data_IF_293080661275
#
_entry.id   IF_293080661275
#
_cell.length_a   1.000
_cell.length_b   1.000
_cell.length_c   1.000
_cell.angle_alpha   90.00
_cell.angle_beta   90.00
_cell.angle_gamma   90.00
#
_symmetry.space_group_name_H-M   'P 1'
#
loop_
_entity.id
_entity.type
_entity.pdbx_description
1 polymer ?
#
# COMPACT_ATOMS: atom_id res chain seq x y z
N UNK A 1 -8.19 0.67 12.52
CA UNK A 1 -7.93 -0.27 11.51
C UNK A 1 -8.58 -0.02 10.41
N UNK A 2 -9.84 0.06 10.21
CA UNK A 2 -10.85 0.16 9.02
C UNK A 2 -10.00 1.56 8.36
N UNK A 3 -10.43 2.78 9.18
CA UNK A 3 -9.78 3.95 8.69
C UNK A 3 -8.05 4.09 8.23
N UNK A 4 -6.96 3.23 8.83
CA UNK A 4 -5.90 2.98 8.74
C UNK A 4 -6.15 2.24 7.06
N UNK A 5 -6.58 1.04 6.92
CA UNK A 5 -6.79 0.62 5.82
C UNK A 5 -7.24 0.87 4.70
N UNK A 6 -8.72 1.92 4.61
CA UNK A 6 -8.78 2.65 3.55
C UNK A 6 -7.65 4.07 3.21
N UNK A 7 -7.10 4.67 4.20
CA UNK A 7 -5.83 5.66 4.14
C UNK A 7 -5.17 4.32 2.92
N UNK A 8 -4.30 3.51 3.22
CA UNK A 8 -3.40 2.54 2.14
C UNK A 8 -4.21 2.12 1.05
N UNK A 9 -5.50 1.72 0.79
CA UNK A 9 -5.77 1.28 -0.39
C UNK A 9 -5.64 1.53 -1.62
N UNK A 10 -5.13 1.85 -2.15
CA UNK A 10 -5.39 2.33 -3.52
C UNK A 10 -6.13 2.69 -4.71
N UNK A 11 -6.82 2.90 -5.18
CA UNK A 11 -8.23 3.16 -6.15
C UNK A 11 -7.22 2.58 -7.53
N UNK A 12 -6.10 3.19 -7.87
CA UNK A 12 -5.93 2.63 -9.39
C UNK A 12 -4.40 2.30 -9.03
N UNK A 13 -3.87 1.13 -10.00
CA UNK A 13 -2.72 0.53 -10.35
C UNK A 13 -2.10 0.65 -11.54
N UNK A 14 -0.86 0.44 -12.20
CA UNK A 14 -0.45 0.85 -13.60
C UNK A 14 -0.37 -0.02 -14.10
N UNK A 15 -0.31 -0.28 -15.26
CA UNK A 15 -0.60 -1.50 -15.83
C UNK A 15 0.85 -1.24 -17.24
N UNK A 16 1.58 -1.76 -17.40
CA UNK A 16 2.40 -1.83 -18.67
C UNK A 16 1.49 -2.26 -20.09
N UNK A 17 1.41 -1.48 -20.90
CA UNK A 17 0.44 -1.40 -22.56
C UNK A 17 1.23 -0.96 -23.66
N UNK A 18 1.53 -1.78 -24.46
CA UNK A 18 2.35 -1.73 -25.75
C UNK A 18 1.83 -0.39 -26.85
N UNK A 19 1.94 0.55 -27.11
CA UNK A 19 1.33 0.96 -28.00
C UNK A 19 2.96 1.87 -29.32
N UNK A 20 2.63 1.49 -30.23
CA UNK A 20 3.44 2.26 -31.26
C UNK A 20 5.13 1.83 -31.04
N UNK A 21 5.58 0.42 -30.18
CA UNK A 21 6.39 -0.21 -30.15
C UNK A 21 7.36 0.27 -28.99
N UNK A 22 6.54 1.31 -28.10
CA UNK A 22 7.08 1.65 -26.89
C UNK A 22 6.29 1.24 -25.59
N UNK A 23 6.74 1.03 -24.56
CA UNK A 23 5.70 0.58 -23.45
C UNK A 23 5.35 1.77 -22.50
N UNK A 24 4.28 1.94 -22.46
CA UNK A 24 3.50 3.44 -21.72
C UNK A 24 3.00 2.29 -20.17
N UNK A 25 3.12 3.15 -19.12
CA UNK A 25 2.60 3.15 -17.84
C UNK A 25 0.87 3.75 -17.96
N UNK A 26 -0.10 2.78 -18.08
CA UNK A 26 -1.44 3.39 -18.18
C UNK A 26 -2.25 2.83 -16.92
N UNK A 27 -2.94 3.76 -16.16
CA UNK A 27 -3.85 3.76 -15.37
C UNK A 27 -5.25 2.88 -15.41
N UNK A 28 -5.08 2.08 -14.44
CA UNK A 28 -6.20 1.25 -14.46
C UNK A 28 -6.66 0.50 -12.81
N UNK A 29 -8.10 1.11 -12.89
CA UNK A 29 -9.14 0.82 -11.68
C UNK A 29 -8.37 -0.78 -11.04
N UNK A 30 -8.37 -0.79 -9.44
CA UNK A 30 -8.01 -1.75 -9.11
C UNK A 30 -9.00 -2.54 -8.03
N UNK A 31 -8.96 -4.07 -8.78
CA UNK A 31 -10.03 -4.80 -8.24
C UNK A 31 -10.56 -5.21 -6.80
N UNK A 32 -11.41 -5.02 -6.15
CA UNK A 32 -11.74 -4.92 -4.26
C UNK A 32 -11.29 -5.99 -3.87
N UNK A 33 -11.13 -7.36 -4.46
CA UNK A 33 -10.05 -8.31 -3.99
C UNK A 33 -8.79 -8.04 -3.80
N UNK A 34 -8.02 -7.81 -4.82
CA UNK A 34 -6.49 -6.88 -4.78
C UNK A 34 -6.28 -5.26 -4.13
N UNK A 35 -7.53 -4.82 -4.14
CA UNK A 35 -6.99 -3.44 -2.89
C UNK A 35 -6.48 -3.92 -1.74
N UNK A 36 -7.50 -4.93 -1.04
CA UNK A 36 -6.93 -5.04 0.19
C UNK A 36 -5.61 -5.94 0.42
N UNK A 37 -5.86 -6.66 -0.80
CA UNK A 37 -4.15 -7.52 -0.67
C UNK A 37 -3.07 -6.20 -1.13
N UNK A 38 -3.26 -5.69 -1.66
CA UNK A 38 -1.96 -4.61 -2.05
C UNK A 38 -1.56 -3.29 -0.47
N UNK A 39 -2.76 -3.33 -0.14
CA UNK A 39 -2.73 -2.72 1.15
C UNK A 39 -2.44 -3.82 2.51
N UNK A 40 -2.60 -4.18 2.64
CA UNK A 40 -1.48 -5.51 3.52
C UNK A 40 -0.60 -5.61 3.32
N UNK A 41 -0.03 -5.77 2.11
CA UNK A 41 1.13 -6.09 1.34
C UNK A 41 2.13 -4.55 1.96
N UNK A 42 1.97 -3.67 1.26
CA UNK A 42 2.50 -2.71 1.84
C UNK A 42 2.46 -2.39 2.98
N UNK A 43 1.62 -2.64 3.95
CA UNK A 43 1.78 -2.59 5.78
C UNK A 43 2.83 -3.17 6.00
N UNK A 44 2.79 -4.75 5.42
CA UNK A 44 3.75 -5.29 6.53
C UNK A 44 5.32 -4.85 5.63
N UNK A 45 5.44 -4.64 4.29
CA UNK A 45 6.14 -4.46 3.66
C UNK A 45 6.98 -3.04 4.24
N UNK A 46 6.57 -1.82 5.10
CA UNK A 46 6.55 -0.55 5.48
C UNK A 46 7.28 -0.93 6.66
N UNK A 47 6.16 -1.81 7.38
CA UNK A 47 6.27 -2.47 9.09
C UNK A 47 7.87 -2.98 8.82
N UNK A 48 8.49 -3.77 8.39
CA UNK A 48 9.74 -4.56 8.07
C UNK A 48 10.66 -3.62 8.12
N UNK A 49 10.62 -1.97 7.31
CA UNK A 49 11.38 -1.68 7.18
C UNK A 49 11.77 -0.72 8.36
N UNK A 50 10.80 -0.36 9.61
CA UNK A 50 11.10 0.24 10.87
C UNK A 50 12.16 -0.55 11.63
N UNK A 51 12.85 0.59 12.43
CA UNK A 51 13.89 0.13 13.57
C UNK A 51 13.34 -0.49 14.90
N UNK A 52 12.50 -0.84 14.62
CA UNK A 52 11.42 -1.20 16.43
C UNK A 52 12.29 -2.44 17.00
N UNK A 53 11.77 -2.47 18.27
CA UNK A 53 12.64 -3.91 18.73
C UNK A 53 11.41 -5.51 18.46
N UNK A 54 10.29 -5.13 18.28
CA UNK A 54 9.51 -6.17 17.84
C UNK A 54 8.66 -5.80 16.60
N UNK A 55 7.92 -6.76 15.56
CA UNK A 55 7.20 -7.01 14.79
C UNK A 55 5.92 -6.48 15.32
N UNK A 56 5.32 -6.72 16.35
CA UNK A 56 3.68 -6.21 17.02
C UNK A 56 4.20 -4.87 17.39
N UNK A 57 5.29 -3.84 18.05
CA UNK A 57 5.47 -2.40 18.08
C UNK A 57 5.72 -1.98 16.66
N UNK A 58 6.13 -2.26 15.78
CA UNK A 58 6.30 -2.48 14.13
C UNK A 58 4.74 -2.24 13.19
N UNK A 59 4.32 -3.00 13.54
CA UNK A 59 2.76 -2.79 12.83
C UNK A 59 1.58 -1.90 13.61
N UNK A 60 1.97 -1.95 15.20
CA UNK A 60 1.23 -1.01 16.04
C UNK A 60 1.40 0.36 15.32
N UNK A 61 3.15 1.05 15.00
CA UNK A 61 3.01 2.03 14.61
C UNK A 61 2.54 2.33 13.28
N UNK A 62 3.71 1.68 12.44
CA UNK A 62 2.61 1.88 10.42
C UNK A 62 1.14 1.89 11.10
N UNK A 63 0.27 1.20 11.74
CA UNK A 63 -0.75 1.62 12.10
C UNK A 63 -1.83 2.82 12.25
N UNK A 64 -1.12 3.00 13.35
CA UNK A 64 -1.26 4.66 13.86
C UNK A 64 -0.73 5.71 13.18
N UNK A 65 0.26 5.23 11.64
CA UNK A 65 0.76 6.65 11.33
C UNK A 65 0.23 6.72 10.41
N UNK A 66 -0.55 5.27 9.38
CA UNK A 66 -1.66 5.12 8.53
C UNK A 66 -2.59 5.67 8.68
N UNK A 67 -3.28 5.49 9.92
CA UNK A 67 -4.19 6.46 10.45
C UNK A 67 -4.38 7.83 10.44
N UNK A 68 -3.15 8.21 10.41
CA UNK A 68 -2.62 9.95 11.13
C UNK A 68 -2.36 10.13 9.71
N UNK A 69 -2.08 9.62 8.30
CA UNK A 69 -2.25 9.91 6.56
C UNK A 69 -0.62 10.47 7.14
N UNK A 70 0.29 9.70 7.83
CA UNK A 70 2.09 10.52 7.96
C UNK A 70 2.45 9.17 7.93
N UNK A 71 2.32 8.44 7.75
CA UNK A 71 3.28 7.00 7.32
C UNK A 71 3.68 6.36 6.09
N UNK A 72 4.35 6.18 5.61
CA UNK A 72 5.11 5.75 4.07
C UNK A 72 4.55 4.67 3.95
N UNK A 73 3.41 4.22 4.37
CA UNK A 73 2.20 3.43 3.47
C UNK A 73 1.21 3.97 3.70
#
# INVERSE_FOLDING_TARGET
FEEAMKNITPIVEVRARRVGGANYQVPVEVRSDRRQTLAIRWLVGYARKRGEKTMAERLAGEIMDAANHTGAA
#
